data_IF_945310516347
#
_entry.id   IF_945310516347
#
_cell.length_a   1.000
_cell.length_b   1.000
_cell.length_c   1.000
_cell.angle_alpha   90.00
_cell.angle_beta   90.00
_cell.angle_gamma   90.00
#
_symmetry.space_group_name_H-M   'P 1'
#
loop_
_entity.id
_entity.type
_entity.pdbx_description
1 polymer ?
#
# COMPACT_ATOMS: atom_id res chain seq x y z
N UNK A 1 11.74 -9.96 -40.05
CA UNK A 1 11.87 -10.22 -39.07
C UNK A 1 12.24 -9.73 -37.53
N UNK A 2 12.38 -8.28 -37.48
CA UNK A 2 12.76 -7.76 -36.47
C UNK A 2 11.45 -7.00 -36.17
N UNK A 3 10.22 -6.53 -37.22
CA UNK A 3 8.93 -5.90 -37.00
C UNK A 3 8.37 -6.87 -36.47
N UNK A 4 8.71 -8.29 -36.76
CA UNK A 4 7.76 -9.92 -35.81
C UNK A 4 8.22 -9.61 -34.48
N UNK A 5 9.13 -9.87 -34.07
CA UNK A 5 9.24 -9.96 -32.64
C UNK A 5 9.03 -8.45 -32.40
N UNK A 6 9.00 -7.42 -32.38
CA UNK A 6 8.60 -6.28 -32.28
C UNK A 6 6.82 -6.32 -31.66
N UNK A 7 6.48 -7.02 -32.70
CA UNK A 7 4.42 -7.27 -32.49
C UNK A 7 4.59 -8.48 -31.45
N UNK A 8 5.56 -9.49 -31.21
CA UNK A 8 5.16 -10.71 -30.48
C UNK A 8 5.24 -9.92 -28.81
N UNK A 9 6.76 -9.21 -28.92
CA UNK A 9 6.53 -8.36 -27.78
C UNK A 9 5.52 -7.19 -27.17
N UNK A 10 4.86 -6.49 -27.85
CA UNK A 10 3.67 -5.96 -27.76
C UNK A 10 2.97 -6.56 -27.52
N UNK A 11 2.42 -7.55 -28.07
CA UNK A 11 1.03 -8.60 -28.12
C UNK A 11 1.25 -9.17 -26.82
N UNK A 12 2.36 -9.65 -26.53
CA UNK A 12 3.36 -10.81 -25.39
C UNK A 12 2.29 -9.42 -23.83
N UNK A 13 2.98 -9.01 -24.48
CA UNK A 13 2.93 -7.21 -22.91
C UNK A 13 1.09 -7.02 -23.33
N UNK A 14 0.33 -7.05 -24.32
CA UNK A 14 -0.85 -6.51 -24.39
C UNK A 14 -1.52 -7.36 -24.22
N UNK A 15 -1.30 -9.09 -24.34
CA UNK A 15 -2.29 -10.41 -23.83
C UNK A 15 -1.80 -10.43 -22.54
N UNK A 16 -0.73 -10.00 -21.60
CA UNK A 16 -0.79 -10.07 -20.13
C UNK A 16 -1.52 -8.92 -19.98
N UNK A 17 -1.48 -8.02 -19.79
CA UNK A 17 -2.33 -6.78 -19.58
C UNK A 17 -3.60 -6.61 -19.84
N UNK A 18 -3.88 -7.54 -20.79
CA UNK A 18 -5.54 -8.14 -20.97
C UNK A 18 -5.73 -9.00 -20.53
N UNK A 19 -5.38 -10.05 -20.06
CA UNK A 19 -5.60 -11.40 -18.99
C UNK A 19 -5.57 -10.92 -17.80
N UNK A 20 -5.21 -9.69 -17.46
CA UNK A 20 -4.68 -8.69 -15.85
C UNK A 20 -6.43 -8.22 -16.07
N UNK A 21 -7.34 -8.17 -16.87
CA UNK A 21 -8.67 -7.65 -16.63
C UNK A 21 -9.15 -7.45 -14.87
N UNK A 22 -9.39 -6.79 -14.21
CA UNK A 22 -9.51 -6.37 -13.07
C UNK A 22 -10.75 -7.07 -12.48
N UNK A 23 -10.82 -8.20 -11.90
CA UNK A 23 -11.69 -8.41 -10.83
C UNK A 23 -10.92 -7.63 -9.82
N UNK A 24 -12.03 -6.09 -9.87
CA UNK A 24 -12.07 -5.86 -8.72
C UNK A 24 -12.45 -6.26 -7.54
N UNK A 25 -11.11 -6.79 -7.01
CA UNK A 25 -11.80 -7.33 -5.51
C UNK A 25 -12.47 -5.99 -4.58
N UNK A 26 -13.80 -6.42 -4.16
CA UNK A 26 -14.29 -5.57 -3.72
C UNK A 26 -14.05 -6.02 -1.66
N UNK A 27 -13.68 -4.76 -1.60
CA UNK A 27 -13.32 -4.99 -0.28
C UNK A 27 -14.55 -4.69 0.48
N UNK A 28 -14.99 -5.68 1.17
CA UNK A 28 -16.08 -5.26 2.07
C UNK A 28 -15.56 -4.23 3.10
N UNK A 29 -16.84 -2.83 3.29
CA UNK A 29 -17.10 -2.38 3.91
C UNK A 29 -17.47 -2.80 5.37
N UNK A 30 -16.82 -2.52 6.96
CA UNK A 30 -17.88 -2.73 7.96
C UNK A 30 -19.10 -2.62 7.84
N UNK A 31 -19.71 -1.80 7.74
CA UNK A 31 -20.82 -1.71 7.64
C UNK A 31 -22.01 -2.60 6.25
N UNK A 32 -20.92 -3.03 5.30
CA UNK A 32 -21.72 -4.31 4.30
C UNK A 32 -22.25 -5.09 5.16
N UNK A 33 -21.54 -5.58 6.37
CA UNK A 33 -21.78 -7.31 6.97
C UNK A 33 -22.67 -7.22 7.81
N UNK A 34 -23.24 -8.67 7.89
CA UNK A 34 -24.60 -8.81 8.41
C UNK A 34 -24.01 -9.21 10.26
N UNK A 35 -25.21 -9.12 11.03
CA UNK A 35 -24.95 -9.60 12.38
C UNK A 35 -24.60 -11.16 11.90
N UNK A 36 -25.23 -11.87 11.82
CA UNK A 36 -24.12 -13.52 11.92
C UNK A 36 -22.72 -13.25 11.45
N UNK A 37 -22.64 -12.45 10.67
CA UNK A 37 -20.91 -12.62 10.17
C UNK A 37 -20.39 -11.92 11.40
N UNK A 38 -20.33 -10.77 11.68
CA UNK A 38 -20.14 -10.21 12.63
C UNK A 38 -19.96 -11.02 13.97
N UNK A 39 -20.84 -11.44 14.52
CA UNK A 39 -20.89 -12.80 15.84
C UNK A 39 -19.76 -13.16 15.57
N UNK A 40 -19.12 -13.98 13.77
CA UNK A 40 -18.25 -15.04 14.19
C UNK A 40 -16.82 -14.51 14.22
N UNK A 41 -16.62 -12.99 13.89
CA UNK A 41 -15.38 -12.17 14.25
C UNK A 41 -14.97 -11.77 15.73
N UNK A 42 -16.09 -11.77 16.38
CA UNK A 42 -16.03 -11.33 18.08
C UNK A 42 -15.15 -12.09 18.86
N UNK A 43 -14.38 -13.10 18.40
CA UNK A 43 -13.50 -14.39 19.27
C UNK A 43 -11.63 -13.58 18.41
N UNK A 44 -11.93 -13.20 17.50
CA UNK A 44 -10.68 -12.69 16.57
C UNK A 44 -9.67 -11.64 17.38
N UNK A 45 -8.36 -12.43 17.08
CA UNK A 45 -7.57 -10.45 17.62
C UNK A 45 -7.64 -9.82 16.56
N UNK A 46 -8.13 -8.35 16.92
CA UNK A 46 -8.87 -7.21 15.94
C UNK A 46 -7.11 -6.33 15.95
N UNK A 47 -6.62 -5.94 14.75
CA UNK A 47 -5.46 -5.29 14.22
C UNK A 47 -5.83 -3.94 13.62
N UNK A 48 -5.98 -2.80 13.99
CA UNK A 48 -6.05 -1.77 13.53
C UNK A 48 -4.58 -1.54 12.58
N UNK A 49 -4.98 -0.88 11.07
CA UNK A 49 -4.47 -0.76 10.07
C UNK A 49 -4.10 0.23 9.51
N UNK A 50 -3.12 1.10 9.54
CA UNK A 50 -3.58 2.51 8.89
C UNK A 50 -2.75 2.49 7.92
N UNK A 51 -3.10 2.87 6.42
CA UNK A 51 -2.30 3.05 4.83
C UNK A 51 -1.51 4.43 5.11
N UNK A 52 -0.41 4.52 4.52
CA UNK A 52 0.35 5.53 4.42
C UNK A 52 1.28 5.74 3.21
N UNK A 53 2.10 6.55 2.62
CA UNK A 53 2.94 7.20 1.65
C UNK A 53 4.42 6.75 2.43
N UNK A 54 5.07 6.77 3.39
CA UNK A 54 5.90 6.89 3.91
C UNK A 54 5.88 5.27 4.70
N UNK A 55 5.42 4.82 5.62
CA UNK A 55 4.81 4.31 6.70
C UNK A 55 3.82 3.49 5.57
N UNK A 56 4.38 2.59 4.50
CA UNK A 56 3.12 1.98 3.97
C UNK A 56 1.70 1.17 4.48
N UNK A 57 2.11 0.54 5.95
CA UNK A 57 1.25 0.16 6.80
C UNK A 57 1.82 0.15 8.02
N UNK A 58 0.73 0.52 8.86
CA UNK A 58 1.05 0.54 10.70
C UNK A 58 0.29 0.09 11.12
N UNK A 59 0.56 -0.93 11.90
CA UNK A 59 -0.57 -1.64 12.64
C UNK A 59 -0.14 -1.78 14.07
N UNK A 60 -1.30 -1.83 15.04
CA UNK A 60 -1.87 -1.91 16.19
C UNK A 60 -2.59 -2.76 16.71
N UNK A 61 -2.32 -3.58 17.83
CA UNK A 61 -3.78 -4.23 18.37
C UNK A 61 -3.84 -3.84 19.63
N UNK A 62 -4.43 -4.12 20.64
CA UNK A 62 -5.09 -3.98 21.65
C UNK A 62 -4.20 -4.42 22.71
N UNK A 63 -3.06 -5.20 22.54
CA UNK A 63 -1.83 -5.70 23.66
C UNK A 63 -0.96 -4.52 23.33
N UNK A 64 -1.30 -3.46 22.49
CA UNK A 64 0.13 -2.58 22.71
C UNK A 64 1.24 -3.28 21.52
N UNK A 65 1.12 -4.48 21.10
CA UNK A 65 1.89 -4.81 20.12
C UNK A 65 1.87 -3.89 18.51
N UNK A 66 3.10 -3.51 17.75
CA UNK A 66 3.49 -2.81 16.67
C UNK A 66 4.50 -3.75 15.72
N UNK A 67 3.73 -3.37 14.55
CA UNK A 67 4.08 -3.48 13.36
C UNK A 67 4.32 -2.62 12.20
N UNK A 68 5.06 -2.30 11.78
CA UNK A 68 5.35 -1.13 10.53
C UNK A 68 6.13 -1.57 9.01
N UNK A 69 5.63 -1.27 8.45
CA UNK A 69 6.06 -1.80 7.27
C UNK A 69 6.40 -0.11 6.25
N UNK A 70 7.69 0.32 5.62
CA UNK A 70 7.96 1.37 4.89
C UNK A 70 8.64 1.12 3.92
N UNK A 71 7.79 2.46 2.89
CA UNK A 71 8.82 2.69 1.87
C UNK A 71 9.93 2.26 1.36
N UNK A 72 11.03 3.12 2.57
CA UNK A 72 12.61 2.93 2.64
C UNK A 72 12.78 1.89 2.88
N UNK A 73 12.09 0.30 3.46
CA UNK A 73 12.57 -0.51 3.95
C UNK A 73 12.60 -1.42 2.79
N UNK A 74 11.41 -1.33 2.05
CA UNK A 74 10.99 -1.97 1.00
C UNK A 74 12.00 -1.81 -0.09
N UNK A 75 12.36 -0.35 0.10
CA UNK A 75 14.06 -0.11 -1.42
C UNK A 75 15.44 -0.41 -0.94
N UNK A 76 15.61 -0.75 0.73
CA UNK A 76 17.02 -1.36 1.18
C UNK A 76 16.60 -2.60 0.87
N UNK A 77 15.62 -3.42 1.32
CA UNK A 77 15.11 -5.00 0.86
C UNK A 77 15.55 -5.53 -0.56
N UNK A 78 15.20 -4.64 -1.54
CA UNK A 78 14.61 -4.99 -2.79
C UNK A 78 16.23 -4.75 -3.58
N UNK A 79 17.16 -4.14 -2.51
CA UNK A 79 18.45 -4.27 -3.22
C UNK A 79 18.35 -3.30 -4.59
N UNK A 80 17.06 -2.59 -4.80
CA UNK A 80 17.15 -1.31 -6.07
C UNK A 80 17.87 -0.56 -6.30
N UNK A 81 18.03 0.31 -5.17
CA UNK A 81 19.31 1.48 -5.47
C UNK A 81 20.83 0.79 -5.34
N UNK A 82 20.89 -0.22 -5.06
CA UNK A 82 22.52 -0.79 -5.05
C UNK A 82 22.74 -1.44 -6.83
N UNK A 83 21.72 -2.28 -7.00
CA UNK A 83 21.37 -2.62 -8.93
C UNK A 83 21.23 -1.66 -9.38
N UNK A 84 20.67 -0.25 -9.14
CA UNK A 84 20.87 0.98 -10.41
C UNK A 84 22.10 1.49 -9.81
N UNK A 85 22.61 1.65 -8.86
CA UNK A 85 24.10 1.79 -9.61
C UNK A 85 25.12 1.34 -10.16
N UNK A 86 24.94 -0.08 -10.21
CA UNK A 86 25.70 -0.90 -11.04
C UNK A 86 25.74 -0.91 -12.20
N UNK A 87 23.91 -0.96 -12.29
CA UNK A 87 23.51 -0.60 -13.78
C UNK A 87 24.10 0.62 -14.97
N UNK A 88 23.91 1.90 -13.48
CA UNK A 88 25.04 3.26 -14.14
C UNK A 88 26.72 3.15 -14.45
N UNK A 89 27.19 2.37 -13.47
CA UNK A 89 28.68 2.40 -13.83
C UNK A 89 28.71 1.31 -14.99
N UNK A 90 27.93 0.63 -15.47
CA UNK A 90 27.85 -0.60 -16.76
C UNK A 90 27.48 0.50 -17.89
N UNK A 91 26.72 1.17 -17.34
CA UNK A 91 26.85 2.50 -18.59
C UNK A 91 27.60 3.00 -18.90
N UNK A 92 28.41 3.43 -17.98
CA UNK A 92 29.13 4.57 -17.78
C UNK A 92 30.36 4.16 -18.57
N UNK A 93 30.71 2.97 -17.91
CA UNK A 93 32.04 2.11 -18.55
C UNK A 93 31.69 2.15 -20.19
N UNK A 94 30.90 2.11 -21.05
CA UNK A 94 31.05 1.00 -22.18
C UNK A 94 30.10 2.82 -22.89
N UNK A 95 30.50 3.74 -22.21
CA UNK A 95 29.94 4.64 -23.31
C UNK A 95 28.12 5.07 -23.42
N UNK A 96 27.58 4.12 -23.24
CA UNK A 96 25.74 3.91 -23.55
C UNK A 96 25.42 5.48 -23.35
N UNK A 97 25.78 6.13 -21.88
CA UNK A 97 24.81 7.44 -22.13
C UNK A 97 24.78 8.59 -23.33
N UNK A 98 26.37 8.58 -23.69
CA UNK A 98 26.65 9.69 -24.41
C UNK A 98 25.89 9.21 -25.95
N UNK A 99 25.61 7.54 -26.12
CA UNK A 99 25.02 7.00 -27.16
C UNK A 99 23.57 7.49 -27.29
N UNK A 100 22.76 7.30 -25.69
CA UNK A 100 21.55 7.70 -26.23
C UNK A 100 20.72 9.05 -25.74
N UNK A 101 22.13 10.19 -25.76
CA UNK A 101 21.48 11.53 -25.49
C UNK A 101 21.98 12.08 -26.76
N UNK A 102 22.49 11.32 -28.09
CA UNK A 102 22.41 11.73 -29.55
C UNK A 102 20.81 11.51 -29.91
N UNK A 103 20.00 10.57 -29.02
CA UNK A 103 19.13 9.73 -29.98
C UNK A 103 17.79 11.24 -29.00
N UNK A 104 18.04 11.55 -27.82
CA UNK A 104 17.34 12.70 -26.53
C UNK A 104 17.06 13.82 -27.75
N UNK A 105 17.94 14.17 -28.43
CA UNK A 105 18.06 15.55 -29.43
C UNK A 105 16.58 15.23 -30.49
N UNK A 106 16.32 14.28 -30.83
CA UNK A 106 15.12 14.18 -31.81
C UNK A 106 13.70 13.51 -30.78
N UNK A 107 12.72 13.83 -31.30
CA UNK A 107 11.04 13.77 -30.63
C UNK A 107 10.23 12.80 -31.11
N UNK A 108 10.80 11.78 -30.15
CA UNK A 108 9.60 10.67 -30.56
C UNK A 108 8.19 10.77 -30.42
N UNK A 109 7.85 11.88 -30.22
CA UNK A 109 6.42 12.23 -30.27
C UNK A 109 5.61 13.41 -31.20
N UNK A 110 6.31 13.52 -31.84
CA UNK A 110 6.02 14.76 -32.44
C UNK A 110 4.76 13.99 -33.87
N UNK A 111 4.05 15.06 -34.31
CA UNK A 111 3.04 14.61 -35.10
C UNK A 111 3.34 14.86 -36.36
N UNK A 112 4.55 15.57 -36.82
CA UNK A 112 5.22 15.62 -38.06
C UNK A 112 5.69 14.32 -38.72
N UNK A 113 5.33 13.73 -39.40
CA UNK A 113 5.68 12.55 -40.22
C UNK A 113 7.08 12.33 -40.81
N UNK A 114 7.39 13.79 -41.52
CA UNK A 114 8.90 14.03 -41.66
C UNK A 114 9.81 13.44 -40.52
N UNK A 115 9.60 14.45 -38.88
CA UNK A 115 10.42 14.38 -38.14
C UNK A 115 10.56 13.18 -37.63
N UNK A 116 9.13 12.15 -37.70
CA UNK A 116 8.94 10.86 -37.34
C UNK A 116 9.83 10.73 -38.05
N UNK A 117 9.76 10.06 -39.21
CA UNK A 117 10.80 9.08 -40.24
C UNK A 117 12.11 9.45 -39.88
N UNK A 118 12.75 10.58 -39.56
CA UNK A 118 13.94 11.05 -39.60
C UNK A 118 14.48 10.33 -37.63
N UNK A 119 13.60 10.32 -36.75
CA UNK A 119 13.62 9.24 -35.48
C UNK A 119 13.83 8.35 -35.68
N UNK A 120 13.02 7.52 -36.58
CA UNK A 120 12.80 6.00 -36.87
C UNK A 120 14.25 5.20 -36.87
N UNK A 121 14.64 6.23 -38.14
CA UNK A 121 16.44 5.99 -38.49
C UNK A 121 17.36 6.22 -37.58
N UNK A 122 17.44 7.08 -37.06
CA UNK A 122 18.26 7.11 -35.87
C UNK A 122 18.23 6.37 -34.68
N UNK A 123 17.09 5.62 -34.34
CA UNK A 123 16.59 5.01 -33.61
C UNK A 123 17.05 3.24 -33.98
N UNK A 124 16.74 3.30 -35.32
CA UNK A 124 17.28 1.84 -35.46
C UNK A 124 18.81 1.89 -35.43
N UNK A 125 19.33 2.93 -36.17
CA UNK A 125 21.13 2.86 -35.62
C UNK A 125 21.25 2.78 -34.49
N UNK A 126 21.03 3.37 -33.40
CA UNK A 126 21.28 3.27 -31.97
C UNK A 126 20.78 2.22 -31.23
N UNK A 127 20.01 1.41 -31.90
CA UNK A 127 19.38 0.10 -31.68
C UNK A 127 20.45 -0.98 -31.94
N UNK A 128 20.89 -1.15 -32.93
CA UNK A 128 21.76 -2.07 -33.92
C UNK A 128 23.15 -1.70 -32.94
N UNK A 129 23.66 -0.91 -32.36
CA UNK A 129 24.88 0.08 -31.38
C UNK A 129 24.84 -0.55 -30.02
N UNK A 130 23.33 -0.71 -29.55
CA UNK A 130 22.97 -0.92 -27.98
C UNK A 130 22.42 -2.21 -27.55
N UNK A 131 22.10 -2.93 -29.17
CA UNK A 131 21.31 -4.33 -28.64
C UNK A 131 22.53 -5.20 -28.14
N UNK A 132 23.32 -5.77 -28.23
CA UNK A 132 24.36 -6.24 -27.45
C UNK A 132 25.08 -6.04 -26.51
N UNK A 133 24.91 -4.92 -26.25
CA UNK A 133 24.91 -4.59 -24.58
C UNK A 133 23.97 -4.72 -23.61
N UNK A 134 22.60 -4.42 -24.21
CA UNK A 134 21.22 -4.80 -23.11
C UNK A 134 21.05 -6.34 -23.06
N UNK A 135 21.37 -6.99 -23.99
CA UNK A 135 21.19 -8.50 -23.99
C UNK A 135 22.31 -9.00 -23.08
N UNK A 136 23.01 -8.10 -22.57
CA UNK A 136 24.09 -9.17 -21.94
C UNK A 136 23.07 -9.77 -20.58
N UNK A 137 23.39 -10.42 -19.85
CA UNK A 137 22.94 -11.17 -18.40
C UNK A 137 22.95 -10.34 -17.55
N UNK A 138 23.44 -9.40 -17.27
CA UNK A 138 23.65 -8.69 -15.72
C UNK A 138 22.61 -7.79 -15.97
N UNK A 139 21.50 -7.35 -16.95
CA UNK A 139 20.78 -7.10 -16.97
C UNK A 139 19.61 -7.64 -16.24
N UNK A 140 19.20 -8.83 -17.00
CA UNK A 140 18.66 -9.47 -16.56
C UNK A 140 18.85 -10.18 -15.48
N UNK A 141 19.88 -9.90 -14.70
CA UNK A 141 19.95 -10.75 -13.37
C UNK A 141 19.61 -9.94 -12.79
N UNK A 142 20.25 -8.29 -12.95
CA UNK A 142 19.59 -7.16 -11.51
C UNK A 142 18.05 -7.39 -11.53
N UNK A 143 17.55 -7.21 -12.67
CA UNK A 143 16.03 -7.21 -12.13
C UNK A 143 15.44 -7.89 -11.86
N UNK A 144 16.33 -9.58 -12.22
CA UNK A 144 15.03 -10.84 -11.87
C UNK A 144 15.79 -10.61 -10.14
N UNK A 145 17.08 -10.28 -10.06
CA UNK A 145 17.14 -9.82 -8.57
C UNK A 145 16.28 -8.89 -7.44
N UNK A 146 16.35 -8.25 -8.31
CA UNK A 146 15.23 -6.50 -7.69
C UNK A 146 13.67 -7.51 -7.47
N UNK A 147 13.24 -8.29 -8.44
CA UNK A 147 12.14 -9.10 -8.36
C UNK A 147 12.00 -9.40 -6.98
N UNK A 148 12.49 -10.85 -6.85
CA UNK A 148 12.87 -11.21 -6.02
C UNK A 148 13.22 -11.49 -4.82
N UNK A 149 14.20 -10.15 -4.28
CA UNK A 149 13.83 -9.95 -3.19
C UNK A 149 13.18 -8.94 -2.98
N UNK A 150 12.45 -7.93 -3.50
CA UNK A 150 10.62 -7.67 -3.83
C UNK A 150 10.06 -8.21 -2.86
N UNK A 151 9.91 -9.33 -3.80
CA UNK A 151 9.01 -10.15 -3.35
C UNK A 151 9.24 -10.99 -1.77
N UNK A 152 10.58 -11.29 -1.60
CA UNK A 152 11.01 -11.74 -0.34
C UNK A 152 10.52 -10.45 0.61
N UNK A 153 11.09 -9.43 0.42
CA UNK A 153 10.59 -8.54 1.38
C UNK A 153 8.76 -8.24 1.90
N UNK A 154 8.20 -8.32 1.14
CA UNK A 154 6.62 -8.90 1.58
C UNK A 154 6.45 -9.78 2.29
N UNK A 155 6.92 -10.77 1.69
CA UNK A 155 6.49 -12.35 2.13
C UNK A 155 7.23 -12.30 3.87
N UNK A 156 8.12 -11.96 3.85
CA UNK A 156 8.85 -11.61 5.52
C UNK A 156 7.79 -10.59 6.19
N UNK A 157 7.76 -9.96 5.84
CA UNK A 157 6.32 -8.58 6.15
C UNK A 157 5.14 -9.48 6.81
N UNK A 158 4.39 -10.63 5.96
CA UNK A 158 3.42 -11.09 6.01
C UNK A 158 3.78 -11.78 6.75
N UNK A 159 5.12 -12.73 7.39
CA UNK A 159 4.92 -13.94 7.98
C UNK A 159 4.92 -12.88 9.70
N UNK A 160 5.75 -11.89 9.23
CA UNK A 160 5.94 -11.05 10.76
C UNK A 160 4.97 -10.68 11.19
N UNK A 161 3.46 -10.14 10.52
CA UNK A 161 2.44 -10.14 11.00
C UNK A 161 1.93 -11.00 11.78
N UNK A 162 2.28 -12.65 11.04
CA UNK A 162 1.57 -13.89 11.68
C UNK A 162 2.24 -13.74 13.19
N UNK A 163 3.43 -13.59 13.31
CA UNK A 163 4.53 -13.77 14.41
C UNK A 163 3.91 -12.73 15.80
N UNK A 164 3.88 -11.44 15.19
CA UNK A 164 3.65 -10.59 15.74
C UNK A 164 2.19 -10.68 16.47
N UNK A 165 0.83 -11.35 15.74
CA UNK A 165 -0.07 -10.65 16.15
C UNK A 165 -1.33 -11.71 16.30
N UNK A 166 -0.72 -13.04 15.71
CA UNK A 166 -0.93 -14.82 16.00
C UNK A 166 -1.78 -14.87 14.46
N UNK A 167 -2.23 -16.37 14.36
CA UNK A 167 -2.78 -16.91 13.52
C UNK A 167 -4.72 -16.38 13.41
N UNK A 168 -5.09 -16.22 14.26
CA UNK A 168 -6.77 -15.89 14.59
C UNK A 168 -6.57 -14.29 14.34
N UNK A 169 -6.07 -13.40 13.49
CA UNK A 169 -6.70 -11.92 12.99
C UNK A 169 -7.38 -11.51 11.91
N UNK A 170 -7.74 -10.47 12.53
CA UNK A 170 -8.55 -9.78 12.17
C UNK A 170 -8.32 -8.02 11.75
N UNK A 171 -7.92 -7.75 10.77
CA UNK A 171 -7.20 -6.18 9.87
C UNK A 171 -8.29 -5.40 9.55
N UNK A 172 -8.55 -4.41 10.66
CA UNK A 172 -9.36 -3.28 10.21
C UNK A 172 -8.33 -1.98 9.82
N UNK A 173 -8.43 -2.33 8.06
CA UNK A 173 -8.04 -1.50 7.02
C UNK A 173 -8.26 -0.13 6.68
N UNK A 174 -8.10 0.85 7.19
CA UNK A 174 -8.32 2.49 6.55
C UNK A 174 -8.70 2.16 5.33
N UNK A 175 -9.95 3.02 4.68
CA UNK A 175 -9.75 3.55 3.53
C UNK A 175 -8.58 4.63 2.97
N UNK A 176 -7.88 3.78 2.09
CA UNK A 176 -6.96 4.72 1.68
C UNK A 176 -7.62 5.46 0.10
N UNK A 177 -8.10 6.90 0.32
CA UNK A 177 -9.09 7.27 -1.30
C UNK A 177 -8.19 8.24 -1.80
N UNK A 178 -6.51 8.99 -1.49
CA UNK A 178 -5.84 9.75 -2.40
C UNK A 178 -5.32 8.60 -3.82
N UNK A 179 -5.92 9.30 -4.85
CA UNK A 179 -5.49 8.55 -5.97
C UNK A 179 -4.48 9.50 -6.79
N UNK A 180 -4.35 11.22 -5.78
CA UNK A 180 -3.12 11.89 -6.36
C UNK A 180 -1.50 11.86 -6.34
N UNK A 181 -0.67 11.61 -6.96
CA UNK A 181 0.49 11.90 -6.54
C UNK A 181 0.98 13.04 -5.69
N UNK A 182 1.47 12.88 -4.45
CA UNK A 182 2.30 13.83 -4.02
C UNK A 182 3.46 14.31 -4.35
N UNK A 183 3.72 15.66 -4.56
CA UNK A 183 4.76 16.59 -4.94
C UNK A 183 6.20 15.83 -3.28
N UNK A 184 7.09 15.38 -4.19
CA UNK A 184 8.33 15.39 -3.57
C UNK A 184 8.40 14.15 -3.02
N UNK A 185 6.99 12.99 -3.54
CA UNK A 185 7.25 11.54 -2.96
C UNK A 185 7.21 10.57 -4.06
N UNK A 186 7.69 9.64 -3.52
CA UNK A 186 8.24 8.41 -4.78
C UNK A 186 7.04 7.50 -5.35
N UNK A 187 6.69 7.13 -6.41
CA UNK A 187 5.19 6.11 -5.89
C UNK A 187 5.59 4.87 -5.45
N UNK A 188 4.06 4.74 -4.91
CA UNK A 188 4.56 3.79 -3.63
C UNK A 188 3.35 2.74 -4.18
N UNK A 189 3.39 1.33 -3.76
CA UNK A 189 2.92 0.12 -3.99
C UNK A 189 1.38 0.37 -3.02
N UNK A 190 0.96 0.99 -2.51
CA UNK A 190 -0.11 0.75 -1.79
C UNK A 190 -0.89 -0.50 -1.98
N UNK A 191 -2.02 -0.24 -3.04
CA UNK A 191 -2.77 -0.67 -3.60
C UNK A 191 -2.66 -2.39 -3.84
N UNK A 192 -1.10 -2.34 -4.63
CA UNK A 192 -0.49 -3.66 -4.73
C UNK A 192 -0.06 -4.50 -3.08
N UNK A 193 0.16 -3.97 -2.59
CA UNK A 193 0.45 -3.99 -0.83
C UNK A 193 -0.78 -4.34 -0.30
N UNK A 194 -2.18 -3.81 -0.08
CA UNK A 194 -3.37 -4.06 0.37
C UNK A 194 -3.66 -5.12 -0.29
N UNK A 195 -4.39 -5.66 -1.42
CA UNK A 195 -4.08 -7.03 -2.05
C UNK A 195 -3.85 -8.29 -1.60
N UNK A 196 -2.13 -7.95 -1.73
CA UNK A 196 -1.31 -9.21 -0.98
C UNK A 196 -1.80 -9.38 0.74
N UNK A 197 -1.99 -8.37 1.57
CA UNK A 197 -2.63 -8.76 2.66
C UNK A 197 -3.63 -9.38 2.80
N UNK A 198 -4.74 -8.73 2.10
CA UNK A 198 -6.26 -9.51 2.16
C UNK A 198 -6.33 -10.70 1.72
N UNK A 199 -5.13 -11.39 0.61
CA UNK A 199 -4.98 -12.38 -0.20
C UNK A 199 -4.22 -13.69 1.37
N UNK A 200 -4.10 -13.01 2.67
CA UNK A 200 -3.70 -14.02 3.55
C UNK A 200 -4.52 -13.71 4.74
N UNK A 201 -4.62 -12.39 4.87
CA UNK A 201 -5.43 -12.41 5.76
C UNK A 201 -6.87 -11.68 5.83
N UNK A 202 -7.89 -12.17 6.28
CA UNK A 202 -8.93 -11.53 6.95
C UNK A 202 -8.93 -9.72 6.77
N UNK A 203 -9.47 -9.11 6.01
CA UNK A 203 -9.39 -7.54 5.88
C UNK A 203 -10.72 -7.30 5.64
N UNK A 204 -11.47 -5.93 6.64
CA UNK A 204 -12.76 -5.26 6.59
C UNK A 204 -12.20 -3.87 6.39
N UNK A 205 -12.86 -3.04 5.27
CA UNK A 205 -12.45 -1.91 5.13
C UNK A 205 -13.06 -0.95 6.18
N UNK A 206 -12.48 0.22 6.58
CA UNK A 206 -13.42 1.13 7.41
C UNK A 206 -12.56 2.54 7.25
N UNK A 207 -13.70 3.30 7.15
CA UNK A 207 -14.00 4.73 6.94
C UNK A 207 -12.84 5.43 8.15
N UNK A 208 -11.85 6.16 7.65
CA UNK A 208 -11.07 6.89 8.41
C UNK A 208 -11.58 8.46 8.98
N UNK A 209 -12.42 8.34 9.13
CA UNK A 209 -13.17 9.87 9.19
C UNK A 209 -12.83 10.27 10.33
N UNK A 210 -11.66 11.57 10.53
CA UNK A 210 -11.18 11.60 11.35
C UNK A 210 -10.44 11.35 12.55
N UNK A 211 -9.98 9.83 12.05
CA UNK A 211 -9.14 8.85 12.82
C UNK A 211 -7.52 9.74 13.12
N UNK A 212 -6.95 10.17 11.81
CA UNK A 212 -5.43 10.82 12.18
C UNK A 212 -5.86 12.28 13.09
N UNK A 213 -7.14 13.01 13.32
CA UNK A 213 -7.23 14.33 13.68
C UNK A 213 -7.55 14.18 15.53
N UNK A 214 -8.53 13.28 15.59
CA UNK A 214 -9.07 13.56 17.38
C UNK A 214 -8.27 11.82 17.89
N UNK A 215 -8.17 12.30 19.02
CA UNK A 215 -7.52 11.28 20.16
C UNK A 215 -7.90 10.35 19.99
N UNK A 216 -7.29 8.69 20.17
CA UNK A 216 -7.68 7.30 20.20
C UNK A 216 -7.89 7.36 21.50
N UNK A 217 -7.97 7.82 22.91
CA UNK A 217 -8.31 7.90 24.40
C UNK A 217 -9.66 8.46 24.63
N UNK A 218 -9.36 10.06 24.56
CA UNK A 218 -10.56 11.38 24.65
C UNK A 218 -11.15 11.86 23.91
N UNK A 219 -10.63 11.23 22.27
CA UNK A 219 -11.71 11.71 20.94
C UNK A 219 -11.75 13.09 21.11
N UNK A 220 -10.75 13.89 21.76
CA UNK A 220 -11.08 15.15 21.10
C UNK A 220 -10.10 15.74 20.51
N UNK A 221 -10.08 17.04 19.41
CA UNK A 221 -9.12 17.21 18.54
C UNK A 221 -7.76 17.47 19.22
N UNK A 222 -6.47 16.57 18.07
CA UNK A 222 -5.22 16.73 18.60
C UNK A 222 -4.51 17.79 17.95
N UNK A 223 -3.77 18.83 18.87
CA UNK A 223 -3.19 20.17 18.35
C UNK A 223 -1.67 19.50 17.71
N UNK A 224 -1.17 20.53 16.78
CA UNK A 224 0.36 20.50 17.11
C UNK A 224 1.04 21.29 18.25
N UNK A 225 2.18 20.10 18.19
CA UNK A 225 2.68 20.92 19.54
C UNK A 225 3.50 22.06 18.96
N UNK A 226 3.61 22.84 20.06
CA UNK A 226 4.65 24.31 19.63
C UNK A 226 5.78 24.41 20.42
N UNK A 227 6.88 24.94 19.83
CA UNK A 227 8.02 24.67 20.59
C UNK A 227 7.98 25.90 21.59
N UNK A 228 9.04 26.31 21.79
CA UNK A 228 9.58 27.34 22.42
C UNK A 228 9.83 28.54 22.10
N UNK A 229 9.49 28.94 20.62
CA UNK A 229 9.00 29.89 19.72
C UNK A 229 8.07 29.83 18.81
N UNK A 230 6.79 29.07 19.62
CA UNK A 230 5.61 29.73 19.09
C UNK A 230 5.56 28.59 17.64
N UNK A 231 6.53 27.93 17.35
CA UNK A 231 6.12 27.30 16.30
C UNK A 231 5.84 25.98 16.29
N UNK A 232 4.54 25.74 15.05
CA UNK A 232 4.57 24.01 14.96
C UNK A 232 5.03 23.05 14.51
N UNK A 233 5.62 22.08 15.33
CA UNK A 233 6.16 20.74 14.73
C UNK A 233 5.49 20.20 13.92
N UNK A 234 5.56 19.72 12.68
CA UNK A 234 4.95 19.37 11.98
C UNK A 234 5.19 17.60 11.85
N UNK A 235 3.58 16.79 12.43
CA UNK A 235 3.54 15.61 12.90
C UNK A 235 3.84 15.14 14.28
N UNK A 236 3.74 16.37 15.00
CA UNK A 236 4.07 15.82 16.26
C UNK A 236 2.77 17.11 17.15
N UNK A 237 1.92 15.69 17.52
CA UNK A 237 0.44 16.22 17.99
C UNK A 237 1.21 16.05 19.34
N UNK A 238 -0.30 16.51 20.23
CA UNK A 238 -0.25 16.84 21.49
C UNK A 238 -2.10 16.94 22.18
N UNK A 239 -2.15 15.87 22.99
CA UNK A 239 -3.57 15.76 23.17
C UNK A 239 -3.44 16.75 24.09
N UNK A 240 -3.92 17.92 25.08
CA UNK A 240 -4.65 18.33 26.32
C UNK A 240 -5.27 17.82 27.37
N UNK A 241 -6.27 17.01 26.57
CA UNK A 241 -6.82 16.20 27.67
C UNK A 241 -6.12 15.01 28.43
N UNK A 242 -5.15 14.75 27.32
CA UNK A 242 -4.73 13.07 28.10
C UNK A 242 -3.71 13.31 29.17
N UNK A 243 -3.68 12.59 29.79
CA UNK A 243 -2.47 13.14 30.79
C UNK A 243 -1.49 12.01 31.29
N UNK A 244 -0.20 12.16 31.20
CA UNK A 244 0.66 10.91 31.16
C UNK A 244 0.48 10.22 32.66
N UNK A 245 0.69 8.61 32.65
CA UNK A 245 0.19 8.17 33.63
C UNK A 245 1.49 8.57 34.56
N UNK A 246 2.71 8.68 34.23
CA UNK A 246 3.85 8.48 34.47
C UNK A 246 3.76 10.12 35.35
N UNK A 247 3.94 11.21 34.46
CA UNK A 247 4.17 12.70 35.11
C UNK A 247 3.39 13.96 34.90
N UNK A 248 1.60 13.58 34.47
CA UNK A 248 1.33 14.48 34.90
C UNK A 248 1.59 15.81 33.39
N UNK A 249 2.15 14.96 32.70
CA UNK A 249 2.61 16.28 31.24
C UNK A 249 1.54 15.80 30.14
N UNK A 250 1.58 16.64 29.39
CA UNK A 250 1.12 16.50 28.06
C UNK A 250 1.77 15.78 27.17
N UNK A 251 0.31 14.68 26.70
CA UNK A 251 0.60 13.65 26.33
C UNK A 251 0.61 13.80 24.56
N UNK A 252 1.62 13.06 24.77
CA UNK A 252 2.45 13.10 22.81
C UNK A 252 1.95 12.07 22.02
N UNK A 253 1.29 11.96 20.52
CA UNK A 253 0.41 11.22 19.63
C UNK A 253 1.99 11.40 18.51
N UNK A 254 2.07 10.46 18.04
CA UNK A 254 2.07 10.45 16.24
C UNK A 254 0.83 9.86 15.73
N UNK A 255 0.68 10.42 14.70
CA UNK A 255 -0.35 10.34 13.93
C UNK A 255 -0.96 9.32 13.12
N UNK A 256 0.36 8.16 12.92
CA UNK A 256 0.12 6.95 12.34
C UNK A 256 -0.56 6.23 13.62
N UNK A 257 0.37 6.27 14.88
CA UNK A 257 -0.27 5.22 16.02
C UNK A 257 -1.44 5.71 16.24
N UNK A 258 -1.97 6.96 16.42
CA UNK A 258 -3.08 7.49 17.20
C UNK A 258 -4.30 6.87 15.74
N UNK A 259 -4.16 7.20 14.58
CA UNK A 259 -4.67 6.58 13.44
C UNK A 259 -5.27 5.28 13.48
N UNK A 260 -4.06 4.32 13.46
CA UNK A 260 -4.02 2.55 14.03
C UNK A 260 -4.98 2.19 15.42
N UNK A 261 -4.72 3.09 16.25
CA UNK A 261 -5.49 2.66 17.68
C UNK A 261 -7.31 3.04 17.40
N UNK A 262 -7.71 4.69 16.87
CA UNK A 262 -8.68 4.45 16.32
C UNK A 262 -9.38 3.91 15.04
N UNK A 263 -8.26 2.95 14.54
CA UNK A 263 -9.13 2.03 13.15
C UNK A 263 -9.53 1.12 14.02
N UNK A 264 -8.60 0.64 14.94
CA UNK A 264 -8.86 -0.78 16.12
C UNK A 264 -10.00 -0.63 16.52
N UNK A 265 -10.43 1.14 17.75
CA UNK A 265 -11.50 1.47 18.33
C UNK A 265 -12.69 0.79 17.94
N UNK A 266 -12.59 1.73 16.49
CA UNK A 266 -14.02 1.80 15.52
C UNK A 266 -14.36 0.66 14.81
N UNK A 267 -13.27 -0.29 14.61
CA UNK A 267 -13.39 -2.12 14.08
C UNK A 267 -14.49 -2.55 15.21
N UNK A 268 -13.59 -2.69 16.52
CA UNK A 268 -14.47 -3.13 17.78
C UNK A 268 -15.87 -2.59 17.76
N UNK A 269 -15.99 -1.12 18.50
CA UNK A 269 -17.34 -0.61 18.41
C UNK A 269 -18.28 -1.38 17.38
N UNK A 270 -17.98 -1.65 16.10
CA UNK A 270 -19.04 -1.58 15.00
C UNK A 270 -18.94 -3.58 15.06
N UNK A 271 -18.76 -4.11 15.53
CA UNK A 271 -18.62 -5.74 15.92
C UNK A 271 -19.28 -6.05 17.20
N UNK A 272 -19.14 -5.04 18.23
CA UNK A 272 -19.63 -5.40 19.18
C UNK A 272 -21.04 -4.53 19.35
N UNK A 273 -21.25 -3.12 18.94
CA UNK A 273 -22.47 -2.78 19.04
C UNK A 273 -23.29 -1.76 17.60
N UNK A 274 -22.54 -2.13 16.59
CA UNK A 274 -22.84 -1.87 15.44
C UNK A 274 -23.03 -0.08 15.77
N UNK A 275 -22.26 0.38 15.97
CA UNK A 275 -22.55 1.96 16.51
C UNK A 275 -21.06 2.57 15.99
N UNK A 276 -20.91 3.45 15.30
CA UNK A 276 -19.97 4.73 15.01
C UNK A 276 -19.84 5.50 16.33
N UNK A 277 -19.17 5.96 16.56
CA UNK A 277 -18.78 7.19 17.81
C UNK A 277 -18.99 8.57 17.13
N UNK A 278 -20.26 9.43 17.79
CA UNK A 278 -20.35 10.77 16.55
C UNK A 278 -19.22 11.57 16.37
N UNK A 279 -18.49 11.88 17.38
CA UNK A 279 -16.98 12.27 16.74
C UNK A 279 -16.09 11.65 15.69
N UNK A 280 -16.68 10.96 15.35
CA UNK A 280 -15.62 10.11 13.82
C UNK A 280 -17.08 10.25 12.93
N UNK A 281 -18.19 10.33 12.52
CA UNK A 281 -19.41 10.23 11.78
C UNK A 281 -19.14 11.76 11.24
N UNK A 282 -19.29 11.20 9.90
CA UNK A 282 -19.67 12.84 8.84
C UNK A 282 -21.04 13.37 9.04
N UNK A 283 -21.34 15.03 9.54
CA UNK A 283 -22.13 15.28 9.95
C UNK A 283 -23.32 15.25 8.46
N UNK A 284 -23.07 14.51 7.25
CA UNK A 284 -23.51 14.33 6.18
C UNK A 284 -24.87 13.16 5.92
N UNK A 285 -23.88 12.48 7.10
CA UNK A 285 -24.83 11.06 6.83
C UNK A 285 -25.52 10.76 8.43
N UNK A 286 -25.57 11.27 9.26
CA UNK A 286 -26.40 11.93 10.03
C UNK A 286 -28.13 12.21 10.12
N UNK A 287 -28.32 12.61 8.91
CA UNK A 287 -29.76 12.65 8.09
C UNK A 287 -30.12 12.00 7.06
N UNK A 288 -29.89 10.45 6.68
CA UNK A 288 -30.31 10.19 5.70
C UNK A 288 -30.11 8.06 5.98
N UNK A 289 -30.49 7.77 7.58
CA UNK A 289 -31.24 6.62 7.57
C UNK A 289 -32.58 6.26 6.93
N UNK A 290 -32.17 6.09 6.15
CA UNK A 290 -33.48 5.38 4.52
C UNK A 290 -33.11 4.69 3.69
N UNK A 291 -32.29 4.01 3.53
CA UNK A 291 -31.74 2.90 2.07
C UNK A 291 -32.46 1.81 2.75
N UNK A 292 -33.46 1.59 1.30
CA UNK A 292 -33.98 0.51 0.84
C UNK A 292 -33.03 -0.56 0.27
N UNK A 293 -33.10 -1.69 1.07
CA UNK A 293 -32.66 -3.14 0.06
C UNK A 293 -32.06 -3.09 -1.30
N UNK A 294 -31.42 -2.77 -1.66
CA UNK A 294 -31.22 -3.92 -3.06
C UNK A 294 -30.16 -4.48 -2.86
N UNK A 295 -30.56 -6.01 -3.02
CA UNK A 295 -29.43 -7.28 -2.79
C UNK A 295 -29.00 -7.54 -4.35
N UNK A 296 -27.72 -7.69 -4.54
CA UNK A 296 -27.37 -8.08 -5.71
C UNK A 296 -25.74 -9.12 -4.98
N UNK A 297 -26.24 -10.43 -4.68
CA UNK A 297 -24.97 -11.47 -4.46
C UNK A 297 -23.76 -11.59 -4.95
N UNK A 298 -23.08 -12.02 -4.70
CA UNK A 298 -22.12 -13.48 -4.69
C UNK A 298 -20.79 -13.28 -3.43
N UNK A 299 -21.76 -13.76 -1.80
CA UNK A 299 -20.97 -14.25 -0.88
C UNK A 299 -19.39 -14.94 -1.35
N UNK A 300 -18.27 -14.37 -0.93
CA UNK A 300 -17.47 -15.21 -0.02
C UNK A 300 -17.67 -15.21 1.02
N UNK A 301 -18.06 -16.26 2.01
CA UNK A 301 -18.44 -16.54 3.33
C UNK A 301 -16.47 -16.37 3.69
N UNK A 302 -16.38 -15.74 5.06
CA UNK A 302 -15.35 -15.72 5.63
C UNK A 302 -14.85 -16.85 5.97
N UNK A 303 -14.83 -18.09 5.38
CA UNK A 303 -14.94 -19.57 5.96
C UNK A 303 -13.69 -19.75 7.30
N UNK A 304 -14.16 -20.28 8.19
CA UNK A 304 -12.90 -21.02 9.25
C UNK A 304 -12.21 -22.45 8.54
N UNK A 305 -11.15 -22.25 7.92
CA UNK A 305 -10.27 -23.66 7.58
C UNK A 305 -9.95 -24.48 8.76
N UNK A 306 -11.05 -25.91 8.90
CA UNK A 306 -11.09 -26.56 10.13
C UNK A 306 -9.82 -27.59 9.30
N UNK A 307 -8.99 -27.69 10.29
CA UNK A 307 -7.37 -28.71 9.83
C UNK A 307 -8.03 -30.13 9.78
N UNK A 308 -8.27 -30.65 8.71
CA UNK A 308 -8.04 -31.99 8.77
C UNK A 308 -7.03 -32.71 9.23
N UNK A 309 -6.80 -33.79 10.47
CA UNK A 309 -6.00 -34.21 10.49
C UNK A 309 -5.71 -35.67 9.72
N UNK A 310 -5.24 -35.85 8.74
CA UNK A 310 -5.13 -37.03 8.56
C UNK A 310 -3.82 -37.71 9.00
N UNK A 311 -3.71 -38.85 9.92
CA UNK A 311 -3.16 -39.66 10.53
C UNK A 311 -2.83 -41.04 9.32
N UNK A 312 -2.16 -41.13 8.92
CA UNK A 312 -1.50 -41.89 7.69
C UNK A 312 -1.26 -43.32 8.75
N UNK A 313 -2.21 -44.52 7.91
CA UNK A 313 -1.76 -45.67 8.19
C UNK A 313 -1.62 -46.52 6.96
#
# INVERSE_FOLDING_TARGET
MYVILFLYCFIGILVLDYFCSKQEQDFHTIEDLSKEELDTLKDRNIVGCDPGKHSLVYMMDKKGNKLEYTASQRKIESYGKRNQRILLQEKKKHKIIEKETRLSTQNSKSVNYEKFKVYLVEKDKLNKETTDFYKKEVWRKMKFRQYSYGKKSIDTFLNKIKETFGENILIGYGNWSRSSQMKYIMPTMNKGLRKLIHKKYDTITINEFYTSQKCCECRNPLKHYKDTKGVEIYRLFTCSNCVSCENKNVVFRTRDKNSAINILNLTECWINNQSRPVEFQCEVKASSFTCVNKKTGLSKTIGVKKQQNKHAC
#
